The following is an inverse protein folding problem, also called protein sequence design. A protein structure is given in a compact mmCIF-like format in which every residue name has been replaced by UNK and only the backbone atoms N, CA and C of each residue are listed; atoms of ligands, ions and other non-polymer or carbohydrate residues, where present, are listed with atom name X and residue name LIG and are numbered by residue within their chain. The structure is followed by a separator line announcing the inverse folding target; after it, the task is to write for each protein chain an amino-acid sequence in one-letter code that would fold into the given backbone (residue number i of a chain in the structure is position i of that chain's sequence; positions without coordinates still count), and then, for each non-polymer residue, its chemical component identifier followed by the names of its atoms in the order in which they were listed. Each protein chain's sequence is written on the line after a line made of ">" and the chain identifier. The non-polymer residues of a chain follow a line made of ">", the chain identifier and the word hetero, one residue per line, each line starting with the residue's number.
data_IF_703852787364
#
_entry.id   IF_703852787364
#
_cell.length_a   1.000
_cell.length_b   1.000
_cell.length_c   1.000
_cell.angle_alpha   90.00
_cell.angle_beta   90.00
_cell.angle_gamma   90.00
#
_symmetry.space_group_name_H-M   'P 1'
#
loop_
_entity.id
_entity.type
_entity.pdbx_description
1 polymer ?
#
# COMPACT_ATOMS: atom_id res chain seq x y z
N UNK A 1 -13.75 0.55 5.40
CA UNK A 1 -13.04 0.81 4.21
C UNK A 1 -13.58 1.08 2.95
N UNK A 2 -15.00 -0.13 2.33
CA UNK A 2 -15.38 -0.08 1.64
C UNK A 2 -16.80 0.40 1.59
N UNK A 3 -17.65 0.18 2.69
CA UNK A 3 -19.22 0.76 2.57
C UNK A 3 -18.71 2.15 3.83
N UNK A 4 -17.56 2.75 4.20
CA UNK A 4 -17.44 4.18 5.24
C UNK A 4 -17.39 5.22 4.55
N UNK A 5 -18.31 5.29 5.00
CA UNK A 5 -18.68 7.16 4.57
C UNK A 5 -17.87 8.47 5.39
N UNK A 6 -17.13 7.27 6.24
CA UNK A 6 -16.00 8.83 6.79
C UNK A 6 -14.88 8.47 6.05
N UNK A 7 -13.43 9.18 6.17
CA UNK A 7 -12.13 9.18 5.94
C UNK A 7 -11.66 8.51 7.37
N UNK A 8 -12.07 8.71 8.50
CA UNK A 8 -11.71 8.70 9.36
C UNK A 8 -12.19 6.28 9.45
N UNK A 9 -13.35 5.69 9.08
CA UNK A 9 -13.65 4.90 8.81
C UNK A 9 -12.59 4.31 7.72
N UNK A 10 -12.72 4.93 6.74
CA UNK A 10 -11.16 3.84 5.37
C UNK A 10 -10.39 3.88 6.66
N UNK A 11 -9.46 4.79 6.85
CA UNK A 11 -8.32 4.50 7.58
C UNK A 11 -8.32 2.89 8.89
N UNK A 12 -9.30 3.50 9.80
CA UNK A 12 -9.66 2.37 11.09
C UNK A 12 -9.80 0.31 10.20
N UNK A 13 -10.54 0.67 8.77
CA UNK A 13 -10.25 -0.34 7.88
C UNK A 13 -9.13 -0.75 6.99
N UNK A 14 -8.44 0.02 6.80
CA UNK A 14 -6.66 -0.45 6.26
C UNK A 14 -6.26 -1.02 7.60
N UNK A 15 -5.82 -0.44 8.67
CA UNK A 15 -5.51 -0.59 9.94
C UNK A 15 -5.92 -2.13 10.58
N UNK A 16 -7.43 -2.68 10.45
CA UNK A 16 -7.37 -3.86 10.82
C UNK A 16 -6.96 -5.08 9.84
N UNK A 17 -7.09 -4.72 8.37
CA UNK A 17 -6.41 -5.40 7.35
C UNK A 17 -4.65 -5.33 7.52
N UNK A 18 -3.69 -4.37 8.30
CA UNK A 18 -2.56 -4.70 8.51
C UNK A 18 -2.39 -5.38 9.83
N UNK A 19 -3.28 -4.93 10.85
CA UNK A 19 -2.98 -6.07 11.88
C UNK A 19 -3.76 -7.26 11.94
N UNK A 20 -4.52 -7.82 11.30
CA UNK A 20 -4.68 -8.62 11.23
C UNK A 20 -3.70 -9.95 10.01
N UNK A 21 -2.61 -9.56 9.15
CA UNK A 21 -1.87 -10.19 8.48
C UNK A 21 -0.84 -10.07 9.35
N UNK A 22 -0.26 -9.35 10.65
CA UNK A 22 1.29 -9.45 10.95
C UNK A 22 1.02 -11.11 11.53
N UNK A 23 0.14 -11.51 12.16
CA UNK A 23 0.00 -12.90 12.88
C UNK A 23 0.12 -13.98 11.67
N UNK A 24 -0.45 -13.46 10.60
CA UNK A 24 -0.38 -14.56 9.04
C UNK A 24 1.04 -14.70 9.07
N UNK A 25 2.24 -13.63 8.86
CA UNK A 25 3.42 -13.55 8.36
C UNK A 25 4.30 -13.83 9.63
N UNK A 26 4.06 -14.04 10.42
CA UNK A 26 4.44 -14.85 12.19
C UNK A 26 4.28 -16.00 12.38
N UNK A 27 3.20 -16.76 11.52
CA UNK A 27 2.87 -17.48 11.82
C UNK A 27 4.13 -19.08 12.28
N UNK A 28 5.27 -18.92 11.67
CA UNK A 28 6.23 -20.26 11.77
C UNK A 28 7.56 -19.10 12.39
N UNK A 29 7.87 -19.99 13.48
CA UNK A 29 9.10 -19.43 14.18
C UNK A 29 10.53 -19.61 13.38
N UNK A 30 10.22 -18.90 12.12
CA UNK A 30 11.81 -18.83 11.58
C UNK A 30 11.92 -17.11 11.32
N UNK A 31 13.32 -16.74 11.76
CA UNK A 31 13.71 -15.85 11.91
C UNK A 31 13.47 -14.51 10.67
N UNK A 32 13.70 -15.25 9.55
CA UNK A 32 13.51 -14.74 8.27
C UNK A 32 12.28 -14.08 8.05
N UNK A 33 11.44 -15.21 8.43
CA UNK A 33 9.85 -14.58 8.63
C UNK A 33 9.15 -13.43 9.43
N UNK A 34 10.17 -13.34 10.88
CA UNK A 34 9.54 -12.86 11.44
C UNK A 34 10.69 -11.17 11.04
N UNK A 35 11.33 -11.22 10.46
CA UNK A 35 12.20 -10.14 9.64
C UNK A 35 11.52 -9.61 8.55
N UNK A 36 10.39 -10.27 7.94
CA UNK A 36 9.50 -10.33 6.85
C UNK A 36 8.49 -9.21 6.73
N UNK A 37 7.74 -9.58 8.35
CA UNK A 37 6.49 -9.09 9.35
C UNK A 37 6.83 -7.68 9.45
N UNK A 38 8.37 -7.25 10.03
CA UNK A 38 8.64 -6.36 10.88
C UNK A 38 8.35 -5.55 9.69
N UNK A 39 9.51 -5.92 8.35
CA UNK A 39 9.33 -5.00 7.14
C UNK A 39 7.58 -4.44 6.68
N UNK A 40 6.99 -5.33 6.78
CA UNK A 40 5.87 -5.30 6.27
C UNK A 40 5.24 -3.94 7.60
N UNK A 41 5.35 -4.21 8.34
CA UNK A 41 4.45 -3.90 10.20
C UNK A 41 5.05 -1.85 9.51
N UNK A 42 6.41 -1.98 9.48
CA UNK A 42 7.11 -0.42 9.33
C UNK A 42 6.69 0.23 8.13
N UNK A 43 6.79 -0.73 6.91
CA UNK A 43 5.95 0.38 5.80
C UNK A 43 4.96 0.71 5.96
N UNK A 44 3.84 0.01 6.59
CA UNK A 44 2.60 -0.15 6.26
C UNK A 44 1.47 0.70 7.35
N UNK A 45 2.67 0.87 8.48
CA UNK A 45 2.43 1.60 9.76
C UNK A 45 2.46 3.17 8.77
N UNK A 46 4.49 3.27 8.39
CA UNK A 46 4.30 4.49 7.63
C UNK A 46 3.36 5.13 6.43
N UNK A 47 2.84 4.10 5.89
CA UNK A 47 1.68 4.91 5.12
C UNK A 47 0.70 5.31 5.68
N UNK A 48 0.76 4.47 6.42
CA UNK A 48 -1.51 4.82 7.49
C UNK A 48 -0.99 6.26 8.55
N UNK A 49 -0.19 6.30 8.74
CA UNK A 49 0.46 7.48 9.24
C UNK A 49 0.43 8.70 8.39
N UNK A 50 0.77 8.62 7.21
CA UNK A 50 0.62 9.40 6.36
C UNK A 50 -0.16 9.72 5.61
N UNK A 51 -1.82 8.54 5.30
CA UNK A 51 -3.10 8.65 5.08
C UNK A 51 -3.84 9.77 6.38
N UNK A 52 -3.47 9.42 7.70
CA UNK A 52 -4.28 9.90 8.57
C UNK A 52 -3.68 11.63 8.86
N UNK A 53 -2.73 11.58 8.50
CA UNK A 53 -2.11 12.83 8.72
C UNK A 53 -2.18 14.20 7.43
N UNK A 54 -2.76 13.65 6.18
CA UNK A 54 -3.28 13.90 5.03
C UNK A 54 -4.70 13.98 5.13
N UNK A 55 -5.59 13.24 5.88
CA UNK A 55 -6.65 13.45 6.21
C UNK A 55 -7.34 14.86 6.70
N UNK A 56 -6.23 14.86 8.10
CA UNK A 56 -6.15 16.03 9.46
C UNK A 56 -5.86 17.21 8.53
N UNK A 57 -4.85 17.25 7.67
CA UNK A 57 -4.41 18.64 6.62
C UNK A 57 -5.45 18.97 5.65
N UNK A 58 -6.73 18.24 5.19
CA UNK A 58 -7.95 18.37 4.33
C UNK A 58 -8.34 19.23 5.27
N UNK A 59 -8.57 18.38 6.47
CA UNK A 59 -9.99 18.92 7.44
C UNK A 59 -9.63 20.41 8.16
N UNK A 60 -8.38 20.35 8.49
CA UNK A 60 -7.81 21.66 9.33
C UNK A 60 -8.18 22.87 8.08
N UNK A 61 -7.99 22.52 6.59
CA UNK A 61 -7.68 23.81 5.71
C UNK A 61 -9.23 24.15 4.82
N UNK A 62 -10.37 22.76 4.80
CA UNK A 62 -11.27 23.03 4.22
C UNK A 62 -12.45 22.54 5.42
N UNK A 63 -12.72 23.47 6.33
CA UNK A 63 -13.56 23.77 7.08
C UNK A 63 -14.98 22.83 6.94
N UNK A 64 -15.46 23.45 5.24
CA UNK A 64 -17.09 22.93 5.31
C UNK A 64 -16.94 22.59 3.83
N UNK A 65 -16.48 22.67 2.83
CA UNK A 65 -16.60 22.18 1.54
C UNK A 65 -15.02 21.28 0.59
N UNK A 66 -15.49 20.22 0.71
CA UNK A 66 -14.31 19.76 0.16
C UNK A 66 -14.41 19.09 -1.46
N UNK A 67 -15.40 19.96 -1.80
CA UNK A 67 -15.81 20.05 -3.44
C UNK A 67 -14.98 20.66 -4.01
N UNK A 68 -14.16 21.48 -3.87
CA UNK A 68 -13.61 22.54 -4.82
C UNK A 68 -12.45 22.64 -5.32
N UNK A 69 -11.33 22.75 -4.06
CA UNK A 69 -9.94 22.86 -4.11
C UNK A 69 -9.13 21.61 -4.19
N UNK A 70 -8.31 21.27 -4.99
CA UNK A 70 -7.47 20.52 -5.31
C UNK A 70 -5.91 20.69 -4.60
N UNK A 71 -6.36 20.19 -3.51
CA UNK A 71 -4.87 19.40 -2.55
C UNK A 71 -5.49 19.01 -1.28
N UNK A 72 -4.31 17.70 -0.54
CA UNK A 72 -3.68 16.92 -1.27
C UNK A 72 -3.75 15.45 -1.60
N UNK A 73 -4.57 15.72 -2.89
CA UNK A 73 -4.89 14.42 -3.61
C UNK A 73 -3.38 13.35 -3.57
N UNK A 74 -2.33 13.98 -4.17
CA UNK A 74 -0.80 13.98 -4.00
C UNK A 74 -0.51 13.02 -2.53
N UNK A 75 -0.45 13.34 -1.48
CA UNK A 75 -0.65 12.94 -0.26
C UNK A 75 -0.97 11.75 -0.11
N UNK A 76 -2.29 11.69 -0.11
CA UNK A 76 -3.46 10.33 -0.10
C UNK A 76 -3.07 9.36 -0.98
N UNK A 77 -2.92 9.88 -2.33
CA UNK A 77 -2.27 8.76 -3.07
C UNK A 77 -1.05 8.42 -2.99
N UNK A 78 0.02 9.35 -2.85
CA UNK A 78 1.18 8.63 -2.23
C UNK A 78 1.77 7.50 -1.41
N UNK A 79 0.50 7.84 -0.48
CA UNK A 79 0.66 7.24 0.79
C UNK A 79 -0.35 5.55 0.41
N UNK A 80 -1.58 5.39 -0.85
CA UNK A 80 -2.09 4.44 -0.92
C UNK A 80 -1.40 3.67 -2.10
N UNK A 81 -0.14 4.31 -2.71
CA UNK A 81 0.59 3.73 -3.85
C UNK A 81 1.61 3.32 -3.07
N UNK A 82 2.33 3.12 -1.72
CA UNK A 82 3.02 3.10 -0.62
C UNK A 82 2.80 1.76 -0.16
N UNK A 83 0.87 2.00 0.29
CA UNK A 83 0.18 0.49 0.48
C UNK A 83 0.26 -0.49 -0.47
N UNK A 84 0.03 0.15 -1.44
CA UNK A 84 0.02 -0.94 -2.61
C UNK A 84 1.34 -1.77 -3.12
N UNK A 85 2.22 -1.05 -2.48
CA UNK A 85 3.83 -1.31 -3.04
C UNK A 85 3.62 -0.87 -4.66
N UNK A 86 3.44 -0.19 -5.28
CA UNK A 86 3.59 0.86 -6.06
C UNK A 86 5.05 1.35 -6.77
N UNK A 87 6.05 1.44 -7.82
CA UNK A 87 6.91 2.21 -7.94
C UNK A 87 6.41 3.39 -7.74
N UNK A 88 7.77 4.48 -6.58
CA UNK A 88 9.01 4.39 -6.40
C UNK A 88 8.96 3.45 -5.01
N UNK A 89 7.82 3.37 -4.37
CA UNK A 89 8.00 2.43 -3.24
C UNK A 89 7.62 0.79 -3.14
N UNK A 90 8.26 0.44 -3.85
CA UNK A 90 7.78 -1.26 -4.20
C UNK A 90 9.05 -1.73 -3.50
N UNK A 91 9.84 -1.47 -3.18
CA UNK A 91 11.43 -2.72 -2.78
C UNK A 91 10.83 -3.14 -1.51
N UNK A 92 9.70 -2.98 -0.79
CA UNK A 92 9.63 -3.87 0.51
C UNK A 92 8.92 -5.33 -0.03
N UNK A 93 8.08 -5.25 -1.52
CA UNK A 93 6.96 -6.20 -1.96
C UNK A 93 8.20 -7.13 -2.14
N UNK A 94 9.12 -7.31 -2.67
CA UNK A 94 9.68 -8.69 -3.19
C UNK A 94 10.34 -9.56 -1.90
N UNK A 95 10.94 -8.23 -1.16
CA UNK A 95 11.57 -8.78 0.19
C UNK A 95 10.65 -9.46 0.70
N UNK A 96 9.59 -9.26 1.55
CA UNK A 96 8.24 -9.93 1.82
C UNK A 96 7.89 -10.74 1.07
N UNK A 97 7.53 -10.96 0.37
CA UNK A 97 7.39 -12.29 -1.02
C UNK A 97 8.78 -13.09 -0.88
N UNK A 98 10.19 -13.30 -0.85
CA UNK A 98 10.75 -13.64 -0.80
C UNK A 98 11.16 -14.80 0.44
N UNK A 99 10.67 -14.33 1.57
CA UNK A 99 10.89 -15.28 2.35
C UNK A 99 9.46 -15.86 3.00
N UNK A 100 7.81 -15.26 2.74
CA UNK A 100 6.72 -15.47 3.35
C UNK A 100 6.22 -17.11 2.39
N UNK A 101 5.63 -17.56 3.02
CA UNK A 101 4.66 -18.95 2.82
C UNK A 101 3.95 -18.28 1.70
N UNK A 102 3.66 -19.34 0.95
CA UNK A 102 2.81 -19.43 -0.84
C UNK A 102 1.75 -18.78 -0.19
N UNK A 103 0.60 -19.59 1.00
CA UNK A 103 -0.68 -18.54 1.26
C UNK A 103 -0.92 -17.18 1.67
N UNK A 104 0.52 -17.04 2.33
CA UNK A 104 0.63 -15.43 2.50
C UNK A 104 0.91 -14.62 1.26
N UNK A 105 2.15 -15.24 0.12
CA UNK A 105 2.17 -14.27 -0.59
C UNK A 105 0.65 -14.11 -1.56
N UNK A 106 0.07 -15.20 -2.04
CA UNK A 106 -1.30 -14.97 -2.24
C UNK A 106 -2.30 -13.50 -1.74
N UNK A 107 -2.14 -14.24 -0.16
CA UNK A 107 -3.24 -12.83 0.05
C UNK A 107 -1.96 -11.48 0.03
N UNK A 108 -1.24 -10.98 0.41
CA UNK A 108 0.14 -9.89 0.05
C UNK A 108 -0.63 -9.27 -1.47
N UNK A 109 -0.85 -10.76 -2.85
CA UNK A 109 -1.18 -9.75 -4.01
C UNK A 109 -2.45 -9.89 -3.75
N UNK A 110 -3.51 -10.14 -3.60
CA UNK A 110 -4.76 -10.02 -3.77
C UNK A 110 -5.69 -9.82 -2.76
N UNK A 111 -5.66 -9.97 -1.78
CA UNK A 111 -6.60 -9.45 -0.64
C UNK A 111 -6.31 -7.69 -0.28
N UNK A 112 -4.74 -7.94 -0.32
CA UNK A 112 -4.45 -7.02 0.41
C UNK A 112 -4.55 -5.77 -0.55
N UNK A 113 -4.34 -5.89 -1.72
CA UNK A 113 -4.49 -4.69 -3.04
C UNK A 113 -6.35 -3.97 -2.89
N UNK A 114 -7.38 -5.05 -2.91
CA UNK A 114 -8.58 -4.45 -2.88
C UNK A 114 -8.92 -3.74 -2.06
N UNK A 115 -8.44 -3.55 -0.53
CA UNK A 115 -8.90 -2.10 -0.15
C UNK A 115 -8.38 -0.94 -0.31
N UNK A 116 -6.80 -0.34 -0.28
CA UNK A 116 -6.46 0.29 -1.19
C UNK A 116 -7.15 0.79 -2.29
N UNK A 117 -7.15 -0.08 -3.19
CA UNK A 117 -7.40 0.32 -4.92
C UNK A 117 -8.80 0.80 -5.12
N UNK A 118 -9.78 0.27 -3.97
CA UNK A 118 -10.81 0.95 -4.00
C UNK A 118 -11.16 2.29 -3.27
N UNK A 119 -10.48 2.50 -2.49
CA UNK A 119 -9.89 3.77 -1.59
C UNK A 119 -9.33 4.55 -2.76
N UNK A 120 -8.30 4.40 -3.54
CA UNK A 120 -7.55 5.37 -4.50
C UNK A 120 -8.79 5.75 -5.63
N UNK A 121 -9.82 4.63 -6.16
CA UNK A 121 -10.64 4.99 -6.96
C UNK A 121 -11.32 5.95 -7.03
N UNK A 122 -11.81 5.69 -5.47
CA UNK A 122 -12.76 7.28 -5.07
C UNK A 122 -11.91 9.16 -4.99
N UNK A 123 -10.55 8.65 -5.29
CA UNK A 123 -9.59 9.74 -5.33
C UNK A 123 -8.98 9.81 -6.66
N UNK A 124 -9.10 9.11 -7.43
CA UNK A 124 -8.38 9.35 -8.74
C UNK A 124 -8.42 10.61 -9.72
N UNK A 125 -7.43 11.01 -9.55
CA UNK A 125 -7.57 11.99 -10.74
C UNK A 125 -6.24 12.07 -11.48
N UNK A 126 -6.37 12.18 -12.72
CA UNK A 126 -5.74 12.06 -14.15
C UNK A 126 -4.96 12.96 -14.29
N UNK A 127 -3.74 12.86 -13.16
CA UNK A 127 -2.62 14.13 -12.67
C UNK A 127 -1.72 13.22 -13.61
N UNK A 128 -0.58 13.91 -13.61
CA UNK A 128 0.55 14.16 -14.28
C UNK A 128 1.47 13.11 -13.40
N UNK A 129 1.24 13.23 -11.78
CA UNK A 129 1.63 12.55 -10.97
C UNK A 129 1.15 10.94 -11.02
N UNK A 130 0.03 10.50 -10.90
CA UNK A 130 -0.50 9.38 -11.61
C UNK A 130 0.00 8.45 -12.79
N UNK A 131 -0.16 9.51 -14.06
CA UNK A 131 1.15 8.91 -14.93
C UNK A 131 2.70 8.87 -14.67
N UNK A 132 2.95 9.21 -13.88
CA UNK A 132 4.74 9.49 -13.60
C UNK A 132 4.61 7.72 -12.89
N UNK A 133 4.12 7.15 -12.17
CA UNK A 133 4.34 6.23 -10.74
C UNK A 133 3.52 5.23 -11.44
N UNK A 134 2.50 4.99 -12.93
CA UNK A 134 2.15 3.97 -13.70
C UNK A 134 3.24 3.97 -14.96
N UNK A 135 3.81 4.45 -15.20
CA UNK A 135 5.39 4.73 -16.01
C UNK A 135 6.57 4.12 -15.25
N UNK A 136 6.61 4.37 -14.18
CA UNK A 136 7.40 4.23 -13.39
C UNK A 136 7.42 2.59 -12.90
N UNK A 137 5.99 1.87 -12.23
CA UNK A 137 5.65 1.17 -12.32
C UNK A 137 5.56 0.09 -13.15
N UNK A 138 5.76 0.13 -14.63
CA UNK A 138 5.91 -0.74 -15.48
C UNK A 138 7.36 -1.05 -15.89
N UNK A 139 8.48 0.23 -15.87
CA UNK A 139 9.81 -0.07 -16.25
C UNK A 139 10.32 -0.69 -15.11
N UNK A 140 9.79 -0.52 -14.05
CA UNK A 140 10.93 -1.14 -12.45
C UNK A 140 10.16 -2.57 -12.61
N UNK A 141 9.04 -3.19 -12.52
CA UNK A 141 8.26 -4.03 -12.76
C UNK A 141 9.36 -4.88 -13.99
N UNK A 142 9.13 -4.55 -15.04
CA UNK A 142 9.57 -5.23 -16.24
C UNK A 142 11.37 -5.45 -15.98
N UNK A 143 12.45 -4.64 -15.46
CA UNK A 143 13.30 -4.62 -15.11
C UNK A 143 14.05 -4.86 -14.12
N UNK A 144 12.65 -5.15 -13.04
CA UNK A 144 13.33 -5.95 -11.71
C UNK A 144 12.94 -7.59 -11.94
N UNK A 145 11.57 -7.54 -12.47
CA UNK A 145 11.64 -9.41 -12.74
C UNK A 145 12.83 -10.12 -13.69
N UNK A 146 13.09 -9.39 -14.76
CA UNK A 146 14.17 -10.24 -15.62
C UNK A 146 15.41 -10.68 -14.62
N UNK A 147 15.97 -10.09 -13.34
CA UNK A 147 16.80 -10.52 -12.78
C UNK A 147 16.62 -11.88 -11.66
N UNK A 148 15.21 -11.83 -11.46
CA UNK A 148 15.57 -12.48 -9.92
C UNK A 148 14.82 -14.01 -10.40
N UNK A 149 15.60 -15.21 -9.77
CA UNK A 149 15.45 -16.54 -9.57
C UNK A 149 14.69 -17.27 -8.98
N UNK A 150 14.04 -16.65 -8.24
CA UNK A 150 12.85 -17.33 -7.43
C UNK A 150 11.37 -16.50 -7.88
N UNK A 151 11.21 -17.74 -8.20
CA UNK A 151 9.50 -17.71 -8.14
C UNK A 151 8.74 -16.53 -7.56
N UNK A 152 8.80 -16.63 -6.12
CA UNK A 152 7.99 -15.99 -5.60
C UNK A 152 8.79 -14.03 -5.66
N UNK A 153 9.37 -13.53 -6.08
CA UNK A 153 10.18 -12.72 -6.22
C UNK A 153 9.64 -11.94 -7.51
N UNK A 154 9.41 -12.91 -8.68
CA UNK A 154 9.31 -12.84 -10.21
C UNK A 154 8.04 -12.20 -10.06
N UNK A 155 7.11 -13.01 -9.25
CA UNK A 155 5.30 -12.99 -9.26
C UNK A 155 4.93 -11.29 -8.46
N UNK A 156 6.24 -10.68 -7.57
CA UNK A 156 6.19 -9.79 -6.62
C UNK A 156 6.69 -8.39 -7.50
N UNK A 157 7.21 -8.38 -8.88
CA UNK A 157 7.34 -7.33 -9.83
C UNK A 157 6.64 -7.57 -10.96
#
# INVERSE_FOLDING_TARGET
>A
SISSNSWFGVWIGLEINLLSLIPMLTSNKNVMMNESSVKYFIVQAMASTMILFSILLIQMKYSMSWEMESIPSMMVSSSLFLKMGAAPFHFWIPEVMGTSSWINCLTLMTWQKIAPMMVLSYCIQMSTFMFTIIILSIIIGALGGLNQTSLRQILAY
#
